data_IF_236501975182
#
_entry.id   IF_236501975182
#
_cell.length_a   1.000
_cell.length_b   1.000
_cell.length_c   1.000
_cell.angle_alpha   90.00
_cell.angle_beta   90.00
_cell.angle_gamma   90.00
#
_symmetry.space_group_name_H-M   'P 1'
#
loop_
_entity.id
_entity.type
_entity.pdbx_description
1 polymer ?
#
# COMPACT_ATOMS: atom_id res chain seq x y z
N UNK A 1 -10.37 24.84 6.57
CA UNK A 1 -9.42 23.03 6.30
C UNK A 1 -9.46 23.07 8.10
N UNK A 2 -10.01 21.38 7.91
CA UNK A 2 -9.30 20.79 9.00
C UNK A 2 -8.38 20.48 9.71
N UNK A 3 -8.08 21.93 10.96
CA UNK A 3 -6.74 21.15 11.42
C UNK A 3 -6.47 20.10 11.78
N UNK A 4 -7.44 18.98 12.68
CA UNK A 4 -7.45 17.52 12.85
C UNK A 4 -6.56 16.69 11.73
N UNK A 5 -7.42 16.97 10.37
CA UNK A 5 -7.13 16.31 9.04
C UNK A 5 -5.37 16.68 8.56
N UNK A 6 -4.83 17.85 8.92
CA UNK A 6 -3.52 18.31 8.91
C UNK A 6 -2.70 18.05 9.80
N UNK A 7 -3.03 17.76 11.19
CA UNK A 7 -2.20 17.22 12.12
C UNK A 7 -2.12 15.78 11.70
N UNK A 8 -3.20 15.11 11.54
CA UNK A 8 -3.10 13.49 11.28
C UNK A 8 -2.17 13.34 9.84
N UNK A 9 -2.26 14.37 8.97
CA UNK A 9 -1.28 14.40 7.55
C UNK A 9 -0.09 14.62 8.13
N UNK A 10 0.48 15.26 8.94
CA UNK A 10 1.88 15.67 9.87
C UNK A 10 2.49 14.30 10.43
N UNK A 11 1.67 13.82 11.18
CA UNK A 11 2.02 12.55 11.81
C UNK A 11 2.10 11.77 10.82
N UNK A 12 1.66 11.48 9.85
CA UNK A 12 1.64 10.17 8.52
C UNK A 12 3.16 10.41 7.85
N UNK A 13 3.23 11.99 7.51
CA UNK A 13 4.47 12.08 7.25
C UNK A 13 6.01 12.19 7.87
N UNK A 14 5.44 12.52 9.56
CA UNK A 14 6.59 11.98 10.22
C UNK A 14 6.66 10.78 10.77
N UNK A 15 6.10 9.58 10.39
CA UNK A 15 5.90 8.22 10.43
C UNK A 15 6.97 7.89 9.16
N UNK A 16 6.17 8.17 7.97
CA UNK A 16 6.98 7.81 6.72
C UNK A 16 8.73 8.19 6.85
N UNK A 17 8.79 9.38 7.24
CA UNK A 17 10.68 9.56 7.09
C UNK A 17 11.30 9.11 8.42
N UNK A 18 10.63 8.49 9.57
CA UNK A 18 11.13 8.01 10.61
C UNK A 18 10.95 7.06 10.56
N UNK A 19 10.59 5.71 9.82
CA UNK A 19 9.89 4.32 9.77
C UNK A 19 11.07 4.02 10.45
N UNK A 20 12.48 3.81 9.88
CA UNK A 20 13.74 3.02 10.47
C UNK A 20 14.01 3.12 12.36
N UNK A 21 13.01 4.55 12.48
CA UNK A 21 13.36 4.87 14.13
C UNK A 21 12.51 4.11 15.05
N UNK A 22 12.68 4.43 16.31
CA UNK A 22 11.38 4.58 17.48
C UNK A 22 11.03 5.61 17.41
N UNK A 23 9.63 5.11 16.98
CA UNK A 23 8.68 6.52 17.27
C UNK A 23 7.76 6.19 18.31
N UNK A 24 7.76 7.65 19.23
CA UNK A 24 7.06 7.79 20.17
C UNK A 24 5.78 8.63 20.53
N UNK A 25 5.15 8.42 21.18
CA UNK A 25 3.64 9.04 21.31
C UNK A 25 3.51 10.49 21.49
N UNK A 26 4.96 11.18 21.84
CA UNK A 26 5.01 12.43 22.37
C UNK A 26 5.40 13.08 21.00
N UNK A 27 6.65 12.38 20.57
CA UNK A 27 7.22 12.78 18.93
C UNK A 27 5.62 13.03 18.19
N UNK A 28 4.96 12.08 18.31
CA UNK A 28 3.70 11.93 17.38
C UNK A 28 2.70 13.65 17.89
N UNK A 29 2.58 13.64 19.05
CA UNK A 29 1.96 14.77 19.39
C UNK A 29 2.19 15.95 19.53
N UNK A 30 3.74 16.35 19.45
CA UNK A 30 4.35 17.01 19.07
C UNK A 30 3.94 17.72 17.35
N UNK A 31 4.66 16.98 16.24
CA UNK A 31 4.01 17.03 15.26
C UNK A 31 2.51 16.90 14.72
N UNK A 32 1.70 16.54 15.78
CA UNK A 32 0.49 17.07 15.62
C UNK A 32 -0.07 18.35 16.55
N UNK A 33 1.06 19.01 16.55
CA UNK A 33 0.62 20.15 17.89
C UNK A 33 -0.55 20.34 18.72
N UNK A 34 -0.72 19.26 19.45
CA UNK A 34 -2.39 18.45 20.14
C UNK A 34 -1.48 17.39 21.52
N UNK A 35 -2.08 17.09 22.62
CA UNK A 35 -1.83 16.08 23.65
C UNK A 35 -2.01 14.51 23.13
N UNK A 36 -0.75 14.26 23.82
CA UNK A 36 -0.44 12.62 23.05
C UNK A 36 -1.77 11.61 23.34
N UNK A 37 -2.74 12.23 24.02
CA UNK A 37 -3.93 11.68 23.83
C UNK A 37 -4.63 11.96 22.71
N UNK A 38 -5.03 13.38 22.51
CA UNK A 38 -5.60 13.96 21.78
C UNK A 38 -5.15 13.36 20.10
N UNK A 39 -3.59 13.28 19.91
CA UNK A 39 -3.35 12.89 18.67
C UNK A 39 -3.87 11.58 18.67
N UNK A 40 -3.37 10.79 19.63
CA UNK A 40 -3.80 9.23 19.26
C UNK A 40 -5.55 9.45 18.64
N UNK A 41 -6.20 9.46 19.58
CA UNK A 41 -7.54 9.63 19.09
C UNK A 41 -7.98 10.08 17.72
N UNK A 42 -7.34 11.31 17.43
CA UNK A 42 -7.42 12.02 16.36
C UNK A 42 -7.12 10.67 15.04
N UNK A 43 -5.65 10.60 14.98
CA UNK A 43 -5.46 9.33 13.90
C UNK A 43 -5.60 8.05 14.20
N UNK A 44 -6.23 7.73 15.18
CA UNK A 44 -7.18 6.55 14.79
C UNK A 44 -8.51 6.97 14.49
N UNK A 45 -9.39 7.81 14.47
CA UNK A 45 -10.58 8.57 13.94
C UNK A 45 -10.28 8.75 12.06
N UNK A 46 -9.03 8.76 11.77
CA UNK A 46 -9.16 9.34 10.33
C UNK A 46 -8.41 8.18 10.06
N UNK A 47 -7.42 7.63 10.04
CA UNK A 47 -6.79 6.05 9.38
C UNK A 47 -7.49 4.83 10.03
N UNK A 48 -8.65 5.22 10.89
CA UNK A 48 -8.77 3.56 11.15
C UNK A 48 -7.74 2.60 12.22
N UNK A 49 -6.86 3.09 12.22
CA UNK A 49 -5.52 2.30 13.12
C UNK A 49 -4.94 3.24 14.06
N UNK A 50 -4.80 2.26 15.78
CA UNK A 50 -3.60 3.08 16.56
C UNK A 50 -2.65 3.46 15.62
N UNK A 51 -1.65 4.50 16.47
CA UNK A 51 -0.48 5.14 15.62
C UNK A 51 0.59 3.55 15.58
N UNK A 52 0.46 3.15 16.95
CA UNK A 52 1.71 2.01 17.00
C UNK A 52 1.27 1.15 16.11
N UNK A 53 -0.07 0.88 15.98
CA UNK A 53 -0.51 -0.53 14.74
C UNK A 53 -0.36 0.16 13.31
N UNK A 54 -0.04 0.82 13.01
CA UNK A 54 0.09 1.80 11.69
C UNK A 54 1.71 1.27 11.83
N UNK A 55 1.88 1.91 12.24
CA UNK A 55 3.79 1.78 12.32
C UNK A 55 4.23 0.14 12.38
N UNK A 56 4.17 -0.61 13.16
CA UNK A 56 4.09 -1.32 13.27
C UNK A 56 4.16 -2.32 11.46
N UNK A 57 2.43 -2.09 11.10
CA UNK A 57 2.46 -2.88 9.81
C UNK A 57 3.14 -2.28 8.41
N UNK A 58 3.17 -0.90 8.86
CA UNK A 58 4.41 0.15 7.83
C UNK A 58 5.66 -0.69 7.95
N UNK A 59 6.28 -0.74 8.99
CA UNK A 59 7.71 -1.72 9.35
C UNK A 59 7.76 -2.80 8.73
N UNK A 60 6.54 -3.74 9.00
CA UNK A 60 6.35 -5.07 8.39
C UNK A 60 6.18 -4.84 6.65
N UNK A 61 5.72 -4.09 6.23
CA UNK A 61 5.37 -4.25 5.12
C UNK A 61 6.54 -3.41 4.22
N UNK A 62 7.23 -2.85 4.18
CA UNK A 62 8.54 -2.42 4.00
C UNK A 62 9.57 -2.90 4.47
N UNK A 63 10.01 -4.18 5.16
CA UNK A 63 10.69 -5.29 5.78
C UNK A 63 10.52 -6.36 4.97
N UNK A 64 9.34 -6.37 4.53
CA UNK A 64 9.08 -7.55 3.71
C UNK A 64 9.68 -7.13 1.97
N UNK A 65 9.25 -5.88 1.22
CA UNK A 65 9.47 -5.33 0.09
C UNK A 65 11.16 -5.65 0.24
N UNK A 66 11.82 -5.45 1.15
CA UNK A 66 13.53 -5.63 1.25
C UNK A 66 13.74 -6.64 1.47
N UNK A 67 12.91 -8.00 2.00
CA UNK A 67 13.03 -9.44 2.31
C UNK A 67 13.40 -10.10 0.72
N UNK A 68 12.48 -9.65 0.25
CA UNK A 68 12.21 -9.81 -1.35
C UNK A 68 12.98 -8.98 -2.32
N UNK A 69 13.46 -7.86 -1.92
CA UNK A 69 14.47 -7.27 -3.51
C UNK A 69 16.13 -7.45 -2.62
N UNK A 70 16.08 -7.66 -1.64
CA UNK A 70 17.72 -7.36 -1.28
C UNK A 70 18.46 -9.09 -0.54
N UNK A 71 19.48 -8.93 -0.96
CA UNK A 71 20.45 -10.23 -0.54
C UNK A 71 20.67 -10.13 1.06
N UNK A 72 20.28 -9.51 2.30
CA UNK A 72 20.26 -8.90 3.48
C UNK A 72 19.67 -10.19 4.54
N UNK A 73 20.30 -10.28 5.82
CA UNK A 73 20.09 -11.20 6.65
C UNK A 73 18.50 -10.93 6.93
N UNK A 74 17.82 -11.92 7.54
CA UNK A 74 16.18 -11.55 8.26
C UNK A 74 16.56 -10.91 9.17
N UNK A 75 17.39 -11.26 10.36
CA UNK A 75 18.13 -10.45 11.36
C UNK A 75 18.35 -8.86 11.41
N UNK A 76 19.02 -8.78 10.37
CA UNK A 76 20.07 -7.06 10.27
C UNK A 76 18.77 -6.38 9.30
N UNK A 77 17.65 -6.87 8.50
CA UNK A 77 16.48 -6.09 8.23
C UNK A 77 15.54 -5.79 9.45
N UNK A 78 15.65 -6.69 10.53
CA UNK A 78 14.54 -6.64 11.52
C UNK A 78 15.11 -5.83 12.42
N UNK A 79 16.76 -5.83 12.50
CA UNK A 79 17.16 -4.57 13.18
C UNK A 79 17.09 -3.57 12.99
N UNK A 80 17.62 -3.16 11.20
CA UNK A 80 17.13 -2.18 10.57
C UNK A 80 15.71 -1.50 10.42
N UNK A 81 14.60 -2.11 10.79
CA UNK A 81 13.43 -1.58 11.08
C UNK A 81 12.98 -1.50 12.25
N UNK A 82 14.11 -1.58 13.46
CA UNK A 82 14.06 -1.05 14.64
C UNK A 82 13.15 -2.03 15.67
N UNK A 83 13.30 -3.39 14.97
CA UNK A 83 12.95 -4.62 16.18
C UNK A 83 13.77 -4.83 17.03
N UNK A 84 13.27 -4.80 18.23
CA UNK A 84 14.15 -4.83 19.48
C UNK A 84 14.45 -6.73 19.24
N UNK A 85 13.76 -7.61 19.07
CA UNK A 85 14.28 -9.17 18.73
C UNK A 85 14.01 -9.80 17.49
N UNK A 86 14.85 -10.80 17.16
CA UNK A 86 14.81 -11.39 15.99
C UNK A 86 13.17 -11.99 16.22
N UNK A 87 12.94 -12.85 17.41
CA UNK A 87 11.93 -13.47 17.50
C UNK A 87 10.86 -12.65 17.64
N UNK A 88 10.65 -11.68 18.00
CA UNK A 88 9.53 -10.96 18.32
C UNK A 88 9.51 -10.18 16.52
N UNK A 89 10.28 -9.54 15.89
CA UNK A 89 9.73 -9.79 14.51
C UNK A 89 9.55 -10.90 13.62
N UNK A 90 9.59 -12.37 14.08
CA UNK A 90 9.01 -13.35 13.31
C UNK A 90 8.45 -13.75 13.61
N UNK A 91 7.46 -13.37 14.56
CA UNK A 91 6.12 -13.46 15.23
C UNK A 91 5.49 -12.08 14.98
N UNK A 92 5.36 -11.36 14.57
CA UNK A 92 4.94 -10.10 14.07
C UNK A 92 4.95 -10.43 13.05
N UNK A 93 5.53 -11.17 12.15
CA UNK A 93 5.87 -10.68 10.60
C UNK A 93 4.68 -12.03 10.02
N UNK A 94 4.95 -13.05 10.62
CA UNK A 94 4.12 -14.15 10.94
C UNK A 94 2.57 -14.34 11.40
N UNK A 95 2.26 -13.07 12.13
CA UNK A 95 1.37 -12.61 12.52
C UNK A 95 0.62 -11.90 11.28
N UNK A 96 1.73 -10.91 11.01
CA UNK A 96 0.68 -10.33 9.62
C UNK A 96 0.18 -10.98 8.49
N UNK A 97 1.18 -11.55 7.92
CA UNK A 97 1.71 -11.96 6.78
C UNK A 97 1.41 -13.85 6.19
N UNK A 98 1.18 -14.66 7.51
CA UNK A 98 0.76 -15.77 7.34
C UNK A 98 2.07 -16.64 7.47
N UNK A 99 3.39 -16.05 7.12
CA UNK A 99 4.71 -16.93 6.40
C UNK A 99 5.58 -16.31 7.27
N UNK A 100 6.74 -16.95 7.48
CA UNK A 100 7.61 -17.17 8.67
C UNK A 100 8.43 -16.26 7.29
N UNK A 101 9.47 -14.84 7.94
CA UNK A 101 10.25 -14.09 6.93
C UNK A 101 11.14 -14.81 6.10
N UNK A 102 12.25 -15.89 7.06
CA UNK A 102 12.75 -16.86 6.33
C UNK A 102 12.36 -17.44 5.08
N UNK A 103 11.23 -18.27 5.03
CA UNK A 103 10.59 -18.85 4.04
C UNK A 103 10.14 -17.54 3.01
N UNK A 104 9.51 -16.18 3.60
CA UNK A 104 9.29 -15.64 2.22
C UNK A 104 10.24 -14.81 2.10
N UNK A 105 11.60 -14.67 2.24
CA UNK A 105 13.06 -14.34 1.63
C UNK A 105 13.77 -15.48 0.44
N UNK A 106 13.29 -17.00 0.84
CA UNK A 106 14.07 -17.69 0.08
C UNK A 106 13.21 -18.09 -0.95
N UNK A 107 11.51 -17.49 -0.75
CA UNK A 107 10.76 -17.67 -2.09
C UNK A 107 9.32 -17.15 -1.76
N UNK A 108 9.37 -15.88 -2.07
CA UNK A 108 8.66 -14.85 -2.47
C UNK A 108 7.12 -14.73 -2.66
N UNK A 109 6.12 -15.07 -1.90
CA UNK A 109 4.55 -15.17 -2.23
C UNK A 109 4.01 -13.67 -2.28
N UNK A 110 3.04 -13.98 -2.88
CA UNK A 110 2.16 -12.43 -3.36
C UNK A 110 1.48 -12.15 -1.54
N UNK A 111 1.69 -11.03 -0.99
CA UNK A 111 1.24 -11.05 0.50
C UNK A 111 0.42 -9.46 0.59
N UNK A 112 -0.12 -9.52 1.64
CA UNK A 112 -1.69 -8.12 1.87
C UNK A 112 -0.29 -6.89 2.60
N UNK A 113 0.66 -6.58 1.68
CA UNK A 113 1.06 -5.08 2.09
C UNK A 113 0.29 -4.10 2.50
N UNK A 114 0.51 -3.65 3.91
CA UNK A 114 0.05 -2.74 4.10
C UNK A 114 0.51 -0.98 3.43
N UNK A 115 0.25 -0.91 2.71
CA UNK A 115 0.18 0.90 1.78
C UNK A 115 -0.90 1.82 2.54
N UNK A 116 -0.09 2.90 3.04
CA UNK A 116 -0.57 3.91 3.25
C UNK A 116 -0.75 5.05 2.32
N UNK A 117 -2.21 5.35 3.22
CA UNK A 117 -2.58 6.73 1.76
C UNK A 117 -2.43 7.88 2.87
N UNK A 118 -2.05 9.18 2.40
CA UNK A 118 -2.75 10.34 3.30
C UNK A 118 -4.22 10.38 3.38
N UNK A 119 -4.35 10.48 4.21
CA UNK A 119 -5.94 11.43 4.49
C UNK A 119 -6.32 12.25 4.12
N UNK A 120 -7.75 12.35 3.50
CA UNK A 120 -8.28 13.30 2.60
C UNK A 120 -9.29 14.09 2.99
N UNK A 121 -9.67 15.38 3.22
CA UNK A 121 -10.87 15.40 3.64
C UNK A 121 -12.25 14.74 2.84
N UNK A 122 -13.37 14.68 3.72
CA UNK A 122 -14.26 13.69 3.69
C UNK A 122 -15.15 14.38 2.50
N UNK A 123 -15.11 15.76 2.35
CA UNK A 123 -15.75 16.64 0.70
C UNK A 123 -14.88 16.73 -0.01
N UNK A 124 -13.54 16.01 -0.11
CA UNK A 124 -12.78 16.71 -1.67
C UNK A 124 -13.41 15.64 -2.59
N UNK A 125 -14.04 14.51 -2.45
CA UNK A 125 -14.99 13.59 -3.09
C UNK A 125 -16.31 13.99 -4.05
N UNK A 126 -16.44 15.26 -3.96
CA UNK A 126 -17.29 16.03 -4.87
C UNK A 126 -16.94 17.17 -5.87
N UNK A 127 -15.88 17.59 -5.98
CA UNK A 127 -14.70 18.75 -6.61
C UNK A 127 -13.85 18.56 -7.51
N UNK A 128 -13.02 17.68 -7.48
CA UNK A 128 -12.04 17.25 -8.60
C UNK A 128 -12.56 17.93 -10.09
N UNK A 129 -13.86 18.79 -9.97
CA UNK A 129 -14.02 18.91 -11.57
C UNK A 129 -12.24 19.71 -12.34
N UNK A 130 -12.37 18.50 -12.81
CA UNK A 130 -10.90 18.04 -13.83
C UNK A 130 -10.80 19.56 -14.41
N UNK A 131 -11.12 21.02 -13.74
CA UNK A 131 -10.76 22.12 -14.93
C UNK A 131 -9.50 22.65 -14.86
N UNK A 132 -8.63 22.20 -14.36
CA UNK A 132 -7.09 22.65 -14.86
C UNK A 132 -6.00 21.87 -14.78
N UNK A 133 -6.18 21.21 -16.00
CA UNK A 133 -5.45 20.10 -16.66
C UNK A 133 -5.46 20.77 -17.72
N UNK A 134 -4.24 22.12 -18.00
CA UNK A 134 -4.15 22.22 -19.08
C UNK A 134 -3.14 21.76 -20.27
N UNK A 135 -2.35 20.99 -20.10
CA UNK A 135 -1.58 20.27 -20.66
C UNK A 135 -1.36 18.69 -20.04
N UNK A 136 -2.23 18.17 -21.73
CA UNK A 136 -1.63 16.53 -21.70
C UNK A 136 -0.82 15.83 -21.88
N UNK A 137 -0.07 15.38 -21.67
CA UNK A 137 1.30 14.97 -22.07
C UNK A 137 0.79 13.41 -22.71
N UNK A 138 1.10 12.84 -24.13
CA UNK A 138 0.43 11.42 -24.33
C UNK A 138 2.14 11.12 -24.82
N UNK A 139 2.46 9.70 -24.48
CA UNK A 139 3.83 9.16 -24.69
C UNK A 139 2.93 7.94 -25.10
N UNK A 140 3.54 7.95 -26.12
CA UNK A 140 3.41 6.16 -26.78
C UNK A 140 4.40 5.38 -26.53
N UNK A 141 4.35 3.97 -25.95
CA UNK A 141 5.33 2.95 -25.85
C UNK A 141 5.00 2.19 -25.90
N UNK A 142 6.03 1.74 -26.85
CA UNK A 142 6.33 0.22 -27.64
C UNK A 142 6.43 -0.68 -27.14
N UNK A 143 6.12 -2.18 -25.87
CA UNK A 143 6.66 -3.01 -25.16
C UNK A 143 6.51 -4.49 -25.45
N UNK A 144 7.45 -5.37 -25.35
CA UNK A 144 7.50 -6.71 -26.35
C UNK A 144 6.54 -7.31 -24.82
N UNK A 145 5.96 -8.36 -25.81
CA UNK A 145 5.03 -9.17 -25.11
C UNK A 145 5.10 -9.62 -23.59
N UNK A 146 4.18 -9.53 -22.85
CA UNK A 146 4.65 -9.77 -21.07
C UNK A 146 2.90 -10.19 -21.07
N UNK A 147 3.23 -10.99 -20.08
CA UNK A 147 1.89 -11.60 -18.57
C UNK A 147 1.50 -10.47 -17.82
N UNK A 148 0.60 -10.20 -17.76
CA UNK A 148 -0.44 -8.87 -16.74
C UNK A 148 -1.07 -9.72 -15.77
N UNK A 149 -1.26 -9.28 -14.74
CA UNK A 149 -2.14 -9.58 -13.58
C UNK A 149 -3.32 -8.33 -14.12
N UNK A 150 -4.42 -8.95 -14.26
CA UNK A 150 -6.02 -7.80 -14.03
C UNK A 150 -6.48 -8.20 -12.54
N UNK A 151 -7.20 -6.97 -11.86
CA UNK A 151 -7.76 -7.28 -11.01
C UNK A 151 -8.70 -6.37 -11.75
N UNK A 152 -10.21 -7.03 -11.58
CA UNK A 152 -11.33 -6.05 -12.64
C UNK A 152 -12.35 -5.81 -11.43
N UNK A 153 -13.00 -4.54 -12.01
CA UNK A 153 -14.05 -4.03 -10.91
C UNK A 153 -15.79 -4.80 -12.01
N UNK A 154 -16.38 -4.85 -11.06
CA UNK A 154 -17.74 -5.88 -11.69
C UNK A 154 -18.62 -4.70 -11.29
N UNK A 155 -18.77 -3.92 -10.17
CA UNK A 155 -19.78 -2.65 -9.82
C UNK A 155 -19.51 -1.13 -10.22
N UNK A 156 -18.31 -1.26 -10.19
CA UNK A 156 -17.44 0.05 -10.12
C UNK A 156 -17.86 0.65 -11.65
N UNK A 157 -18.23 2.04 -11.73
CA UNK A 157 -18.54 2.84 -12.93
C UNK A 157 -16.97 3.91 -13.16
N UNK A 158 -16.67 3.77 -12.22
CA UNK A 158 -15.12 5.05 -12.36
C UNK A 158 -14.10 4.63 -11.47
N UNK A 159 -13.29 5.49 -10.96
CA UNK A 159 -11.88 5.38 -10.73
C UNK A 159 -12.27 5.11 -8.92
N UNK A 160 -12.69 5.71 -8.72
CA UNK A 160 -12.78 5.94 -6.90
C UNK A 160 -13.72 4.45 -6.45
N UNK A 161 -14.52 4.30 -7.28
CA UNK A 161 -15.40 3.28 -6.63
C UNK A 161 -15.13 2.13 -7.20
N UNK A 162 -14.05 2.20 -8.01
CA UNK A 162 -13.05 0.89 -8.56
C UNK A 162 -12.17 0.46 -7.53
N UNK A 163 -11.59 1.66 -6.76
CA UNK A 163 -10.74 1.79 -5.66
C UNK A 163 -11.25 0.89 -4.30
N UNK A 164 -12.07 1.63 -4.24
CA UNK A 164 -13.51 0.51 -2.97
C UNK A 164 -13.71 -0.53 -3.23
N UNK A 165 -14.40 -0.89 -4.44
CA UNK A 165 -14.57 -2.26 -4.27
C UNK A 165 -13.32 -3.46 -4.35
N UNK A 166 -12.49 -2.97 -5.37
CA UNK A 166 -10.92 -4.00 -4.98
C UNK A 166 -10.33 -3.70 -3.29
N UNK A 167 -10.39 -2.83 -2.98
CA UNK A 167 -10.24 -2.68 -1.55
C UNK A 167 -9.20 -1.96 -1.55
N UNK A 168 -8.13 -1.84 -0.45
CA UNK A 168 -6.85 -1.77 -0.43
C UNK A 168 -5.70 -2.94 -0.06
N UNK A 169 -6.24 -4.09 0.50
CA UNK A 169 -5.93 -5.15 0.51
C UNK A 169 -5.19 -5.57 -1.29
N UNK A 170 -5.93 -5.43 -2.05
CA UNK A 170 -5.49 -5.62 -3.44
C UNK A 170 -4.18 -5.18 -3.73
N UNK A 171 -3.94 -3.75 -3.55
CA UNK A 171 -2.97 -3.01 -3.81
C UNK A 171 -1.71 -3.18 -3.03
N UNK A 172 -2.31 -3.95 -2.07
CA UNK A 172 -1.14 -4.42 -1.17
C UNK A 172 -0.12 -5.84 -2.11
N UNK A 173 -1.46 -6.88 -2.16
CA UNK A 173 -0.86 -7.59 -2.86
C UNK A 173 0.21 -7.66 -4.60
N UNK A 174 -0.42 -6.66 -4.74
CA UNK A 174 0.03 -6.33 -6.04
C UNK A 174 1.40 -6.08 -5.96
N UNK A 175 1.66 -4.62 -4.58
CA UNK A 175 2.73 -4.12 -4.70
C UNK A 175 3.75 -4.98 -4.15
N UNK A 176 3.49 -6.32 -3.39
CA UNK A 176 4.65 -7.79 -3.26
C UNK A 176 4.73 -7.77 -4.07
N UNK A 177 4.33 -8.30 -5.17
CA UNK A 177 4.99 -8.93 -6.39
C UNK A 177 5.85 -8.58 -7.30
N UNK A 178 7.32 -8.77 -7.55
CA UNK A 178 8.47 -8.40 -8.02
C UNK A 178 7.71 -8.40 -9.87
N UNK A 179 8.44 -7.02 -10.14
CA UNK A 179 7.59 -6.92 -11.32
C UNK A 179 9.09 -6.62 -12.24
N UNK A 180 8.97 -6.52 -13.24
CA UNK A 180 10.11 -6.70 -14.46
C UNK A 180 9.82 -4.40 -14.96
N UNK A 181 8.92 -4.02 -14.82
CA UNK A 181 8.83 -2.69 -15.28
C UNK A 181 8.05 -1.85 -14.56
N UNK A 182 8.58 -1.93 -12.92
CA UNK A 182 8.19 -0.81 -11.99
C UNK A 182 6.53 -1.15 -11.27
N UNK A 183 5.66 0.14 -11.83
CA UNK A 183 4.85 0.64 -10.80
C UNK A 183 3.70 -0.02 -11.70
N UNK A 184 2.27 -0.24 -10.89
CA UNK A 184 1.39 -0.62 -11.54
C UNK A 184 0.90 0.32 -12.26
N UNK A 185 -0.11 0.03 -13.17
CA UNK A 185 -0.66 1.07 -14.55
C UNK A 185 -2.22 0.43 -14.47
N UNK A 186 -3.07 1.65 -14.25
CA UNK A 186 -4.41 1.69 -14.40
C UNK A 186 -4.85 1.60 -15.94
N UNK A 187 -5.37 0.97 -16.67
CA UNK A 187 -5.27 0.92 -17.82
C UNK A 187 -7.13 1.10 -18.40
N UNK A 188 -7.71 1.11 -19.29
CA UNK A 188 -9.06 1.13 -20.24
C UNK A 188 -8.45 -0.10 -21.40
N UNK A 189 -9.07 -1.36 -21.08
CA UNK A 189 -9.00 -2.64 -21.82
C UNK A 189 -9.57 -2.42 -23.62
N UNK A 190 -9.11 -3.18 -24.56
CA UNK A 190 -10.08 -2.90 -25.68
C UNK A 190 -11.07 -3.55 -25.84
N UNK A 191 -12.40 -3.05 -26.36
CA UNK A 191 -13.50 -3.49 -25.99
C UNK A 191 -13.66 -5.42 -25.93
N UNK A 192 -12.68 -6.02 -27.09
CA UNK A 192 -12.65 -7.29 -27.30
C UNK A 192 -12.32 -7.94 -26.06
N UNK A 193 -11.35 -7.11 -24.93
CA UNK A 193 -10.55 -7.65 -23.99
C UNK A 193 -11.16 -7.22 -22.36
N UNK A 194 -12.77 -7.13 -22.53
CA UNK A 194 -13.50 -6.23 -21.63
C UNK A 194 -14.73 -8.04 -21.46
N UNK A 195 -14.64 -7.87 -20.48
CA UNK A 195 -16.04 -8.56 -19.21
C UNK A 195 -17.10 -7.84 -19.70
N UNK A 196 -18.16 -8.66 -20.60
CA UNK A 196 -19.67 -8.18 -19.97
C UNK A 196 -20.19 -8.24 -19.41
N UNK A 197 -19.76 -8.31 -18.34
CA UNK A 197 -20.59 -8.33 -16.75
C UNK A 197 -19.64 -7.35 -16.04
N UNK A 198 -18.56 -6.52 -16.85
CA UNK A 198 -18.17 -5.80 -15.70
C UNK A 198 -18.06 -4.04 -16.39
N UNK A 199 -18.48 -3.50 -15.93
CA UNK A 199 -18.74 -2.02 -16.54
C UNK A 199 -17.47 -1.10 -16.65
N UNK A 200 -16.25 -1.37 -15.50
CA UNK A 200 -15.02 -0.89 -15.81
C UNK A 200 -13.88 -2.18 -15.38
N UNK A 201 -12.67 -1.25 -16.33
CA UNK A 201 -11.89 -2.55 -16.60
C UNK A 201 -10.69 -1.71 -16.16
N UNK A 202 -9.90 -1.82 -15.38
CA UNK A 202 -8.54 -1.46 -14.87
C UNK A 202 -7.60 -2.31 -14.78
N UNK A 203 -6.47 -2.05 -15.62
CA UNK A 203 -5.44 -2.87 -15.36
C UNK A 203 -4.08 -2.83 -14.60
N UNK A 204 -3.61 -3.47 -13.33
CA UNK A 204 -2.66 -3.49 -13.07
C UNK A 204 -1.86 -3.85 -14.10
N UNK A 205 -0.91 -3.38 -14.64
CA UNK A 205 0.70 -4.17 -15.39
C UNK A 205 1.42 -4.40 -14.63
N UNK A 206 1.60 -5.71 -14.10
CA UNK A 206 2.62 -5.98 -13.72
C UNK A 206 3.22 -7.72 -14.37
N UNK A 207 4.29 -7.78 -14.86
CA UNK A 207 4.63 -9.27 -15.69
C UNK A 207 5.59 -10.18 -14.01
N UNK A 208 4.64 -11.27 -13.79
CA UNK A 208 4.97 -12.43 -13.02
C UNK A 208 5.97 -12.76 -12.95
N UNK A 209 7.08 -13.00 -12.15
CA UNK A 209 8.25 -14.18 -12.68
C UNK A 209 7.20 -15.01 -11.43
N UNK A 210 6.53 -15.37 -11.19
CA UNK A 210 5.98 -16.62 -9.97
C UNK A 210 5.02 -17.20 -10.36
N UNK A 211 4.36 -17.99 -10.11
CA UNK A 211 3.43 -18.74 -10.49
C UNK A 211 2.20 -18.32 -9.34
N UNK A 212 0.66 -18.37 -9.87
CA UNK A 212 -0.37 -17.32 -9.24
C UNK A 212 -0.60 -18.14 -7.65
N UNK A 213 -1.00 -17.31 -6.86
CA UNK A 213 -1.18 -17.63 -5.74
C UNK A 213 -2.75 -18.50 -6.27
N UNK A 214 -3.35 -19.41 -5.65
CA UNK A 214 -5.01 -19.54 -5.51
C UNK A 214 -6.08 -18.58 -5.08
N UNK A 215 -5.50 -17.52 -4.63
CA UNK A 215 -6.62 -17.06 -3.78
C UNK A 215 -6.82 -15.95 -4.64
N UNK A 216 -6.93 -15.58 -5.81
CA UNK A 216 -6.71 -15.00 -7.48
C UNK A 216 -8.09 -15.56 -8.39
N UNK A 217 -8.02 -16.42 -7.82
CA UNK A 217 -8.67 -17.43 -9.08
C UNK A 217 -10.49 -17.06 -8.57
N UNK A 218 -10.80 -16.13 -8.42
CA UNK A 218 -12.57 -16.06 -8.18
C UNK A 218 -12.89 -14.87 -8.82
#
# INVERSE_FOLDING_TARGET
>A
MDDKLRAVQRMQRYIDSHISEQITPAQLAEEALFSPWYARKIFEQYTGLTPARYIRRLKLSRSALRLRDEKCGVLDIALDMGFGSAEGYQRAFRNEFGINPRAYAEAPVPIPLFIPYLVKPKDSERNDTMENVKTVFVTEVNRPARKVIIKRGIKADEYMSYCEEVGCDVWGILASIRTLDGEPVCMWLPEHLRDPKANIYRKSLRTLTAPFPRVLRS
#
